data_IF_506046302049
#
_entry.id   IF_506046302049
#
_cell.length_a   1.000
_cell.length_b   1.000
_cell.length_c   1.000
_cell.angle_alpha   90.00
_cell.angle_beta   90.00
_cell.angle_gamma   90.00
#
_symmetry.space_group_name_H-M   'P 1'
#
loop_
_entity.id
_entity.type
_entity.pdbx_description
1 polymer ?
#
# COMPACT_ATOMS: atom_id res chain seq x y z
N UNK A 1 -29.87 -17.26 -1.84
CA UNK A 1 -29.38 -16.37 -0.57
C UNK A 1 -28.36 -16.83 -0.01
N UNK A 2 -27.53 -16.11 -0.46
CA UNK A 2 -25.57 -16.83 -0.06
C UNK A 2 -25.70 -16.24 1.57
N UNK A 3 -25.79 -17.55 2.10
CA UNK A 3 -24.74 -16.95 3.84
C UNK A 3 -23.57 -15.78 3.92
N UNK A 4 -24.03 -14.70 4.13
CA UNK A 4 -22.88 -14.21 4.47
C UNK A 4 -21.84 -14.47 5.61
N UNK A 5 -20.87 -15.42 5.68
CA UNK A 5 -20.01 -16.41 6.57
C UNK A 5 -19.67 -15.10 7.43
N UNK A 6 -19.59 -14.67 8.70
CA UNK A 6 -19.44 -13.79 9.73
C UNK A 6 -17.82 -14.31 9.80
N UNK A 7 -16.81 -13.48 9.16
CA UNK A 7 -15.11 -13.88 8.94
C UNK A 7 -15.27 -13.96 10.45
N UNK A 8 -14.62 -14.77 10.87
CA UNK A 8 -14.09 -15.09 12.29
C UNK A 8 -12.80 -14.58 12.41
N UNK A 9 -12.71 -13.75 13.54
CA UNK A 9 -12.10 -12.91 14.17
C UNK A 9 -10.38 -13.13 13.67
N UNK A 10 -9.83 -12.51 13.13
CA UNK A 10 -7.90 -12.85 12.87
C UNK A 10 -7.27 -13.29 14.04
N UNK A 11 -6.92 -14.30 13.96
CA UNK A 11 -6.12 -15.19 14.95
C UNK A 11 -4.64 -14.47 15.11
N UNK A 12 -4.11 -14.77 16.20
CA UNK A 12 -2.82 -14.96 16.15
C UNK A 12 -2.39 -16.53 16.75
N UNK A 13 -0.89 -16.26 16.63
CA UNK A 13 -0.18 -17.70 17.20
C UNK A 13 -0.80 -18.15 18.87
N UNK A 14 -1.03 -16.84 19.41
CA UNK A 14 -1.59 -16.99 20.91
C UNK A 14 -3.11 -16.40 21.25
N UNK A 15 -4.14 -17.11 20.03
CA UNK A 15 -5.47 -16.98 20.29
C UNK A 15 -6.24 -15.77 19.54
N UNK A 16 -7.58 -15.57 19.54
CA UNK A 16 -8.29 -14.51 18.73
C UNK A 16 -7.66 -13.29 19.79
N UNK A 17 -7.62 -12.31 18.35
CA UNK A 17 -7.27 -10.88 19.15
C UNK A 17 -8.12 -10.13 19.97
N UNK A 18 -7.72 -9.23 21.01
CA UNK A 18 -8.79 -8.45 21.80
C UNK A 18 -9.66 -7.64 20.49
N UNK A 19 -10.61 -6.92 21.09
CA UNK A 19 -11.24 -6.34 20.03
C UNK A 19 -10.66 -4.83 19.65
N UNK A 20 -9.54 -4.17 20.87
CA UNK A 20 -8.61 -3.18 20.51
C UNK A 20 -7.79 -3.47 19.46
N UNK A 21 -7.00 -4.31 19.87
CA UNK A 21 -6.01 -5.25 19.10
C UNK A 21 -6.25 -5.46 16.95
N UNK A 22 -7.10 -6.10 17.46
CA UNK A 22 -8.29 -6.26 15.72
C UNK A 22 -8.04 -4.97 15.12
N UNK A 23 -9.29 -4.23 15.93
CA UNK A 23 -9.29 -2.89 15.24
C UNK A 23 -8.25 -1.91 15.01
N UNK A 24 -7.12 -1.98 15.85
CA UNK A 24 -5.56 -1.44 15.20
C UNK A 24 -5.08 -2.01 14.02
N UNK A 25 -5.01 -3.37 13.84
CA UNK A 25 -4.56 -3.84 12.76
C UNK A 25 -5.49 -3.61 11.76
N UNK A 26 -6.89 -3.53 11.78
CA UNK A 26 -8.04 -3.01 10.61
C UNK A 26 -7.69 -2.05 10.08
N UNK A 27 -7.12 -0.70 11.07
CA UNK A 27 -7.13 0.71 10.88
C UNK A 27 -5.66 0.99 9.90
N UNK A 28 -4.14 -0.14 10.65
CA UNK A 28 -3.34 -0.19 9.93
C UNK A 28 -3.30 -0.61 8.33
N UNK A 29 -3.78 -2.04 7.94
CA UNK A 29 -4.52 -1.93 6.77
C UNK A 29 -5.35 -1.47 6.32
N UNK A 30 -6.36 -0.93 6.57
CA UNK A 30 -7.32 0.38 5.53
C UNK A 30 -6.45 1.25 5.51
N UNK A 31 -4.99 1.86 5.82
CA UNK A 31 -4.43 2.51 5.51
C UNK A 31 -3.73 1.79 4.37
N UNK A 32 -3.03 0.61 4.27
CA UNK A 32 -2.68 -0.34 3.37
C UNK A 32 -3.52 -0.16 2.10
N UNK A 33 -4.78 -0.30 2.02
CA UNK A 33 -5.60 -0.37 1.13
C UNK A 33 -6.26 0.92 0.82
N UNK A 34 -6.25 2.34 1.07
CA UNK A 34 -6.03 3.13 0.52
C UNK A 34 -5.03 4.08 0.07
N UNK A 35 -3.92 3.48 0.22
CA UNK A 35 -2.69 3.52 -0.61
C UNK A 35 -2.37 3.44 -1.88
N UNK A 36 -2.81 1.82 -1.76
CA UNK A 36 -3.31 1.19 -3.16
C UNK A 36 -4.19 1.78 -3.93
N UNK A 37 -5.47 2.36 -3.52
CA UNK A 37 -6.04 3.17 -4.08
C UNK A 37 -6.19 4.33 -4.44
N UNK A 38 -5.15 5.24 -3.75
CA UNK A 38 -4.68 6.21 -4.32
C UNK A 38 -3.30 6.46 -5.16
N UNK A 39 -3.07 5.20 -5.48
CA UNK A 39 -1.33 4.82 -5.92
C UNK A 39 -1.12 5.98 -7.48
N UNK A 40 -2.58 5.77 -7.82
CA UNK A 40 -2.82 6.35 -9.53
C UNK A 40 -3.84 8.05 -9.22
N UNK A 41 -4.11 7.88 -8.24
CA UNK A 41 -4.95 9.25 -7.93
C UNK A 41 -4.87 10.85 -6.95
N UNK A 42 -4.50 11.64 -7.19
CA UNK A 42 -3.91 12.46 -6.27
C UNK A 42 -5.36 13.04 -4.88
N UNK A 43 -5.22 13.29 -4.21
CA UNK A 43 -5.99 13.50 -2.73
C UNK A 43 -7.12 14.89 -3.61
N UNK A 44 -6.80 15.75 -4.47
CA UNK A 44 -7.27 16.49 -4.98
C UNK A 44 -8.48 15.96 -6.09
N UNK A 45 -8.24 14.95 -7.00
CA UNK A 45 -8.74 14.29 -7.81
C UNK A 45 -9.78 13.60 -6.81
N UNK A 46 -9.38 12.40 -5.87
CA UNK A 46 -10.16 11.76 -4.70
C UNK A 46 -11.24 12.67 -4.17
N UNK A 47 -10.83 13.77 -3.89
CA UNK A 47 -12.04 14.43 -3.41
C UNK A 47 -13.08 15.09 -4.56
N UNK A 48 -12.73 15.40 -5.80
CA UNK A 48 -13.76 15.35 -6.87
C UNK A 48 -14.76 14.19 -7.11
N UNK A 49 -13.14 13.36 -7.39
CA UNK A 49 -14.26 12.15 -7.80
C UNK A 49 -15.61 11.88 -6.51
N UNK A 50 -15.26 12.20 -5.28
CA UNK A 50 -16.06 11.82 -4.17
C UNK A 50 -17.66 12.66 -4.23
N UNK A 51 -17.12 13.96 -4.57
CA UNK A 51 -18.37 14.73 -4.77
C UNK A 51 -19.41 14.20 -6.32
N UNK A 52 -18.67 14.00 -6.73
CA UNK A 52 -18.92 13.27 -8.11
C UNK A 52 -19.72 12.31 -7.86
N UNK A 53 -19.06 11.62 -7.13
CA UNK A 53 -19.64 9.76 -7.45
C UNK A 53 -21.21 9.88 -6.17
N UNK A 54 -21.04 11.24 -5.39
CA UNK A 54 -21.80 10.90 -4.30
C UNK A 54 -23.74 12.11 -4.71
N UNK A 55 -22.99 13.01 -5.83
CA UNK A 55 -23.68 14.07 -6.84
C UNK A 55 -24.01 15.07 -5.08
N UNK A 56 -22.94 14.94 -4.59
CA UNK A 56 -23.25 15.93 -3.31
C UNK A 56 -21.70 16.62 -2.63
N UNK A 57 -21.68 17.62 -2.55
CA UNK A 57 -20.49 18.68 -2.79
C UNK A 57 -20.08 18.43 -1.23
N UNK A 58 -18.61 17.86 -0.84
CA UNK A 58 -18.12 18.20 0.55
C UNK A 58 -17.80 16.68 0.86
N UNK A 59 -18.28 15.31 0.57
CA UNK A 59 -18.45 14.17 0.49
C UNK A 59 -16.66 13.98 1.45
N UNK A 60 -16.33 14.37 0.73
CA UNK A 60 -14.97 13.75 1.52
C UNK A 60 -13.43 15.32 1.02
N UNK A 61 -12.89 15.56 2.09
CA UNK A 61 -11.45 16.83 1.84
C UNK A 61 -10.70 16.02 2.26
N UNK A 62 -9.14 16.63 1.34
CA UNK A 62 -8.06 16.28 0.90
C UNK A 62 -7.39 16.27 2.61
N UNK A 63 -7.67 16.87 3.28
CA UNK A 63 -7.41 16.82 4.99
C UNK A 63 -7.55 14.92 5.87
N UNK A 64 -9.27 15.07 5.35
CA UNK A 64 -9.50 13.64 5.90
C UNK A 64 -8.77 12.21 4.83
N UNK A 65 -8.20 12.27 3.88
CA UNK A 65 -7.88 11.47 3.04
C UNK A 65 -6.04 11.31 3.27
N UNK A 66 -5.34 12.67 3.79
CA UNK A 66 -4.50 12.66 4.52
C UNK A 66 -4.32 12.26 5.66
N UNK A 67 -5.40 12.21 6.56
CA UNK A 67 -5.38 11.57 7.61
C UNK A 67 -5.36 10.30 7.40
N UNK A 68 -6.29 10.08 6.94
CA UNK A 68 -6.84 8.39 6.75
C UNK A 68 -5.45 7.76 5.93
N UNK A 69 -4.50 8.28 5.27
CA UNK A 69 -3.25 7.53 4.69
C UNK A 69 -2.04 7.85 5.66
N UNK A 70 -2.35 8.28 6.43
CA UNK A 70 -0.77 8.47 7.89
C UNK A 70 -1.46 7.71 8.95
N UNK A 71 -2.45 6.81 9.14
CA UNK A 71 -3.35 6.16 10.45
C UNK A 71 -3.80 7.35 11.27
N UNK A 72 -3.71 8.35 11.36
CA UNK A 72 -4.15 9.45 12.50
C UNK A 72 -5.17 9.75 12.40
N UNK A 73 -6.64 8.94 11.55
CA UNK A 73 -8.16 8.97 11.88
C UNK A 73 -8.27 7.85 13.09
N UNK A 74 -8.73 8.10 14.05
CA UNK A 74 -9.47 7.19 15.19
C UNK A 74 -10.57 6.77 15.08
N UNK A 75 -11.49 7.75 13.86
CA UNK A 75 -12.78 7.68 13.38
C UNK A 75 -13.09 7.83 11.96
N UNK A 76 -13.48 6.99 11.47
CA UNK A 76 -13.63 6.91 10.24
C UNK A 76 -15.33 7.04 9.99
N UNK A 77 -15.68 8.76 9.15
CA UNK A 77 -16.89 8.95 9.00
C UNK A 77 -17.97 8.04 8.12
N UNK A 78 -19.00 8.09 8.18
CA UNK A 78 -19.58 7.20 7.85
C UNK A 78 -19.81 8.10 6.03
N UNK A 79 -20.40 9.24 5.95
CA UNK A 79 -20.11 9.84 4.57
C UNK A 79 -18.43 9.87 4.06
N UNK A 80 -17.32 9.85 4.50
CA UNK A 80 -16.26 9.41 3.75
C UNK A 80 -16.37 7.61 3.24
N UNK A 81 -16.73 6.65 4.44
CA UNK A 81 -16.92 5.62 3.69
C UNK A 81 -17.90 5.20 2.90
N UNK A 82 -19.00 6.13 2.47
CA UNK A 82 -20.01 6.15 1.72
C UNK A 82 -19.22 6.60 0.23
N UNK A 83 -18.54 7.77 0.31
CA UNK A 83 -18.14 8.25 -0.59
C UNK A 83 -16.78 7.59 -1.26
N UNK A 84 -16.28 6.63 -0.38
CA UNK A 84 -14.80 6.07 -0.98
C UNK A 84 -15.75 4.98 -1.51
N UNK A 85 -16.50 3.87 -0.60
CA UNK A 85 -17.44 2.94 -1.69
C UNK A 85 -18.26 3.35 -3.19
N UNK A 86 -18.89 4.68 -2.70
CA UNK A 86 -19.18 5.12 -4.33
C UNK A 86 -18.25 5.31 -5.26
N UNK A 87 -17.17 5.93 -5.22
CA UNK A 87 -16.06 6.05 -6.15
C UNK A 87 -15.73 4.59 -6.61
N UNK A 88 -15.75 3.79 -5.73
CA UNK A 88 -15.28 2.74 -6.29
C UNK A 88 -16.13 1.63 -6.90
N UNK A 89 -17.23 1.25 -6.77
CA UNK A 89 -18.73 1.16 -7.54
C UNK A 89 -18.43 1.98 -8.82
N UNK A 90 -18.85 3.04 -8.86
CA UNK A 90 -18.74 3.85 -10.14
C UNK A 90 -17.50 3.50 -11.17
N UNK A 91 -16.35 3.63 -10.54
CA UNK A 91 -15.03 3.49 -11.52
C UNK A 91 -14.97 1.81 -11.99
N UNK A 92 -15.60 0.74 -11.25
CA UNK A 92 -15.71 -0.61 -11.50
C UNK A 92 -16.71 -0.51 -12.90
N UNK A 93 -18.29 0.33 -12.83
CA UNK A 93 -19.13 0.37 -13.72
C UNK A 93 -18.50 1.18 -14.60
N UNK A 94 -17.62 2.09 -14.87
CA UNK A 94 -17.16 2.41 -16.07
C UNK A 94 -16.21 1.95 -16.64
N UNK A 95 -15.50 1.08 -16.18
CA UNK A 95 -14.70 -0.05 -16.61
C UNK A 95 -15.53 -1.43 -17.45
N UNK A 96 -16.58 -1.74 -16.68
CA UNK A 96 -17.35 -3.29 -17.20
C UNK A 96 -18.39 -2.73 -18.06
N UNK A 97 -19.19 -1.77 -17.44
CA UNK A 97 -20.62 -1.42 -18.20
C UNK A 97 -20.85 -0.35 -18.16
N UNK A 98 -20.29 0.88 -19.08
CA UNK A 98 -20.40 1.97 -19.45
C UNK A 98 -21.69 2.61 -19.76
N UNK A 99 -22.22 1.95 -20.74
CA UNK A 99 -23.88 2.43 -21.14
C UNK A 99 -24.57 1.88 -20.43
N UNK A 100 -25.00 0.82 -19.43
CA UNK A 100 -25.89 0.32 -18.55
C UNK A 100 -25.58 0.88 -17.25
N UNK A 101 -25.12 0.11 -16.47
CA UNK A 101 -24.52 0.02 -14.76
C UNK A 101 -24.45 1.62 -14.88
N UNK A 102 -23.32 2.08 -15.56
CA UNK A 102 -22.84 3.54 -14.83
C UNK A 102 -23.43 4.78 -15.09
N UNK A 103 -24.13 4.26 -16.60
CA UNK A 103 -25.50 5.59 -16.36
C UNK A 103 -26.65 5.25 -15.16
N UNK A 104 -26.97 4.06 -14.92
CA UNK A 104 -27.98 4.43 -13.86
C UNK A 104 -27.56 4.73 -12.53
N UNK A 105 -25.74 4.79 -12.30
CA UNK A 105 -25.28 5.50 -10.63
C UNK A 105 -26.31 6.53 -9.78
N UNK A 106 -26.38 7.82 -10.88
CA UNK A 106 -26.77 8.47 -10.36
C UNK A 106 -25.79 9.49 -9.95
N UNK A 107 -24.94 9.75 -10.43
CA UNK A 107 -23.97 10.40 -10.39
C UNK A 107 -23.89 12.14 -11.07
N UNK A 108 -23.01 12.82 -10.41
CA UNK A 108 -22.97 14.18 -11.17
C UNK A 108 -22.49 14.07 -12.66
N UNK A 109 -23.22 15.29 -13.36
CA UNK A 109 -22.39 15.15 -14.58
C UNK A 109 -21.25 14.70 -15.11
N UNK A 110 -20.43 13.72 -15.39
CA UNK A 110 -18.91 13.16 -16.02
C UNK A 110 -18.92 14.35 -16.63
N UNK A 111 -17.39 14.67 -16.18
CA UNK A 111 -17.01 15.84 -17.09
C UNK A 111 -15.53 15.26 -17.44
N UNK A 112 -14.77 15.52 -18.73
CA UNK A 112 -13.39 15.30 -19.47
C UNK A 112 -12.20 14.70 -18.36
N UNK A 113 -12.62 15.93 -17.40
CA UNK A 113 -11.53 15.53 -15.69
C UNK A 113 -11.86 14.36 -14.91
N UNK A 114 -13.24 14.19 -14.73
CA UNK A 114 -13.40 12.82 -14.21
C UNK A 114 -13.23 12.10 -15.11
N UNK A 115 -13.48 11.45 -16.02
CA UNK A 115 -13.68 10.50 -17.10
C UNK A 115 -11.65 9.77 -16.77
N UNK A 116 -10.98 11.00 -16.66
CA UNK A 116 -9.73 11.12 -17.11
C UNK A 116 -8.76 10.34 -15.68
N UNK A 117 -10.26 10.83 -14.27
CA UNK A 117 -9.34 9.94 -13.26
C UNK A 117 -10.10 8.66 -13.51
N UNK A 118 -11.00 8.64 -13.62
CA UNK A 118 -11.97 6.93 -13.88
C UNK A 118 -11.24 5.87 -14.88
N UNK A 119 -10.29 6.20 -16.00
CA UNK A 119 -9.10 6.19 -16.41
C UNK A 119 -8.40 5.08 -15.88
N UNK A 120 -7.46 5.82 -15.00
CA UNK A 120 -6.61 5.70 -14.27
C UNK A 120 -6.94 5.01 -12.46
N UNK A 121 -7.97 5.05 -12.40
CA UNK A 121 -8.76 4.61 -10.87
C UNK A 121 -8.60 3.15 -11.53
N UNK A 122 -7.88 2.61 -10.73
CA UNK A 122 -8.11 0.92 -10.21
C UNK A 122 -9.08 0.19 -9.68
N UNK A 123 -10.19 -0.39 -9.61
CA UNK A 123 -11.16 -0.64 -8.65
C UNK A 123 -10.85 -1.80 -8.06
N UNK A 124 -11.02 -1.72 -6.44
CA UNK A 124 -10.95 -2.94 -5.36
C UNK A 124 -12.02 -3.75 -5.59
N UNK A 125 -11.43 -5.08 -5.88
CA UNK A 125 -12.90 -5.68 -5.46
C UNK A 125 -12.69 -6.85 -4.61
N UNK A 126 -13.97 -7.44 -4.08
CA UNK A 126 -14.36 -7.91 -2.55
C UNK A 126 -13.78 -9.34 -3.10
N UNK A 127 -12.79 -9.96 -2.10
CA UNK A 127 -11.96 -11.57 -2.48
C UNK A 127 -13.24 -12.59 -2.76
N UNK A 128 -14.40 -12.54 -2.13
CA UNK A 128 -14.99 -13.66 -2.43
C UNK A 128 -15.94 -13.51 -3.32
N UNK A 129 -16.61 -12.12 -3.50
CA UNK A 129 -17.94 -12.16 -4.40
C UNK A 129 -17.38 -11.03 -5.65
N UNK A 130 -16.07 -11.19 -6.10
CA UNK A 130 -15.59 -10.35 -7.04
C UNK A 130 -16.03 -9.08 -7.79
N UNK A 131 -17.15 -8.63 -6.52
CA UNK A 131 -17.64 -7.42 -7.16
C UNK A 131 -16.76 -5.72 -6.51
N UNK A 132 -17.14 -5.01 -7.01
CA UNK A 132 -16.36 -3.63 -6.00
C UNK A 132 -16.44 -3.66 -4.67
N UNK A 133 -15.62 -3.78 -3.91
CA UNK A 133 -15.93 -2.92 -2.57
C UNK A 133 -16.89 -1.86 -2.41
N UNK A 134 -17.70 -1.97 -1.50
CA UNK A 134 -18.37 -1.11 -0.95
C UNK A 134 -18.21 -0.16 0.26
N UNK A 135 -19.13 0.84 0.78
CA UNK A 135 -19.24 1.15 1.99
C UNK A 135 -19.17 0.09 3.03
N UNK A 136 -19.65 -0.87 2.95
CA UNK A 136 -19.80 -1.58 4.26
C UNK A 136 -18.12 -2.49 4.04
N UNK A 137 -17.85 -3.11 3.28
CA UNK A 137 -16.65 -3.86 3.13
C UNK A 137 -15.85 -2.81 3.30
N UNK A 138 -15.43 -1.50 3.15
CA UNK A 138 -14.62 -0.73 3.39
C UNK A 138 -14.55 -0.26 5.21
N UNK A 139 -16.07 -0.60 5.75
CA UNK A 139 -16.20 -0.90 7.03
C UNK A 139 -15.20 -1.46 7.94
N UNK A 140 -15.98 -3.10 7.13
CA UNK A 140 -15.60 -3.94 7.54
C UNK A 140 -13.82 -4.63 7.74
N UNK A 141 -13.00 -3.95 6.53
CA UNK A 141 -11.64 -3.53 6.64
C UNK A 141 -11.23 -2.57 7.67
N UNK A 142 -11.92 -1.37 7.96
CA UNK A 142 -11.20 -0.76 8.67
C UNK A 142 -11.54 -1.24 10.35
N UNK A 143 -12.66 -2.02 10.61
CA UNK A 143 -13.11 -2.74 11.92
C UNK A 143 -11.82 -3.96 12.03
N UNK A 144 -11.15 -4.37 10.67
CA UNK A 144 -9.92 -5.74 11.04
C UNK A 144 -11.15 -7.13 10.69
N UNK A 145 -12.00 -7.00 10.22
CA UNK A 145 -12.85 -8.35 9.61
C UNK A 145 -12.74 -8.54 8.60
N UNK A 146 -12.46 -7.90 7.53
CA UNK A 146 -11.99 -8.17 5.57
C UNK A 146 -10.77 -7.69 5.60
N UNK A 147 -9.85 -8.91 4.94
CA UNK A 147 -8.84 -8.60 4.29
C UNK A 147 -8.77 -8.43 2.78
N UNK A 148 -8.16 -8.03 1.88
CA UNK A 148 -8.30 -8.16 0.68
C UNK A 148 -6.67 -8.81 0.19
N UNK A 149 -6.95 -9.59 -1.26
CA UNK A 149 -5.70 -10.09 -1.99
C UNK A 149 -5.53 -8.56 -2.48
N UNK A 150 -4.50 -7.87 -1.86
CA UNK A 150 -3.53 -6.68 -2.53
C UNK A 150 -2.34 -7.44 -3.25
N UNK A 151 -1.79 -6.83 -4.16
CA UNK A 151 -0.57 -7.04 -4.42
C UNK A 151 0.60 -6.98 -3.44
N UNK A 152 1.39 -8.00 -3.21
CA UNK A 152 2.06 -7.98 -2.27
C UNK A 152 2.02 -8.52 -0.98
N UNK A 153 0.91 -8.80 -0.49
CA UNK A 153 0.10 -9.44 0.71
C UNK A 153 0.63 -10.83 0.47
N UNK A 154 1.11 -11.57 -0.70
CA UNK A 154 1.85 -12.97 -0.26
C UNK A 154 2.22 -13.36 1.24
N UNK A 155 2.32 -13.84 1.91
CA UNK A 155 2.75 -14.39 3.57
C UNK A 155 3.90 -14.89 3.45
N UNK A 156 4.24 -15.54 2.01
CA UNK A 156 5.93 -16.22 2.04
C UNK A 156 6.85 -14.99 1.13
N UNK A 157 5.97 -13.84 0.54
CA UNK A 157 6.79 -12.41 0.42
C UNK A 157 6.90 -11.54 1.62
N UNK A 158 5.80 -12.01 2.60
CA UNK A 158 5.82 -11.07 3.78
C UNK A 158 7.18 -11.61 4.88
N UNK A 159 7.02 -12.82 4.96
CA UNK A 159 8.11 -13.42 5.61
C UNK A 159 9.43 -13.45 4.85
N UNK A 160 9.51 -13.34 4.06
CA UNK A 160 11.37 -13.53 2.76
C UNK A 160 11.87 -11.74 3.25
N UNK A 161 10.60 -10.58 3.10
CA UNK A 161 11.02 -9.31 3.43
C UNK A 161 11.28 -9.17 4.43
N UNK A 162 10.42 -9.89 5.41
CA UNK A 162 10.92 -9.71 6.74
C UNK A 162 12.78 -10.25 7.16
N UNK A 163 12.89 -11.31 6.68
CA UNK A 163 14.08 -11.93 6.52
C UNK A 163 14.78 -11.14 5.99
N UNK A 164 14.61 -10.51 4.60
CA UNK A 164 15.72 -9.63 3.90
C UNK A 164 16.18 -8.24 5.11
N UNK A 165 15.19 -7.65 5.71
CA UNK A 165 14.96 -6.76 6.43
C UNK A 165 15.79 -6.68 7.58
N UNK A 166 15.94 -8.32 8.25
CA UNK A 166 16.73 -8.33 9.49
C UNK A 166 18.10 -8.97 8.95
N UNK A 167 18.25 -8.98 7.92
CA UNK A 167 20.19 -9.18 7.86
C UNK A 167 20.83 -8.18 6.40
N UNK A 168 19.81 -7.33 5.55
CA UNK A 168 20.23 -6.65 4.92
C UNK A 168 21.52 -5.86 5.85
N UNK A 169 21.27 -5.45 6.95
CA UNK A 169 22.61 -4.66 7.72
C UNK A 169 23.73 -5.91 7.91
N UNK A 170 23.55 -6.88 8.35
CA UNK A 170 24.80 -7.39 8.51
C UNK A 170 25.64 -8.34 7.28
N UNK A 171 24.70 -8.46 6.21
CA UNK A 171 24.79 -9.01 4.76
C UNK A 171 25.83 -7.86 3.95
N UNK A 172 25.60 -6.55 4.23
CA UNK A 172 26.27 -5.60 3.82
C UNK A 172 28.05 -5.20 4.64
N UNK A 173 27.43 -5.45 5.65
CA UNK A 173 28.76 -5.28 6.51
C UNK A 173 29.64 -5.95 5.86
N UNK A 174 29.49 -7.60 5.94
CA UNK A 174 30.42 -8.54 5.36
C UNK A 174 30.70 -8.48 4.38
N UNK A 175 30.20 -7.95 3.21
CA UNK A 175 30.08 -7.52 2.07
C UNK A 175 31.49 -6.51 1.36
N UNK A 176 31.23 -5.86 2.65
CA UNK A 176 32.09 -4.28 2.68
C UNK A 176 33.51 -5.04 3.17
N UNK A 177 33.62 -5.55 3.92
CA UNK A 177 34.62 -6.32 4.72
C UNK A 177 35.52 -7.50 3.22
N UNK A 178 34.63 -7.69 2.44
CA UNK A 178 35.28 -8.79 1.61
C UNK A 178 35.11 -8.20 0.61
N UNK A 179 35.10 -7.15 -0.08
CA UNK A 179 35.34 -6.31 -0.89
C UNK A 179 36.69 -5.39 -0.39
N UNK A 180 36.92 -4.96 1.15
CA UNK A 180 37.71 -3.79 1.27
C UNK A 180 37.53 -2.83 1.10
N UNK A 181 35.84 -2.37 0.97
CA UNK A 181 35.65 -0.93 0.75
C UNK A 181 35.39 -0.32 2.08
N UNK A 182 35.47 0.85 2.38
CA UNK A 182 35.57 1.59 3.66
C UNK A 182 33.89 1.94 3.68
N UNK A 183 33.30 1.93 4.18
CA UNK A 183 32.08 2.25 4.44
C UNK A 183 31.82 3.31 4.12
N UNK A 184 32.37 4.50 4.37
CA UNK A 184 32.49 6.01 3.52
C UNK A 184 32.26 6.01 2.40
N UNK A 185 33.04 5.31 1.22
CA UNK A 185 33.06 5.14 -0.24
C UNK A 185 32.23 4.36 -0.34
N UNK A 186 31.45 3.48 0.51
CA UNK A 186 30.38 2.34 -0.25
C UNK A 186 29.24 3.56 -0.04
N UNK A 187 28.88 4.67 0.96
CA UNK A 187 28.25 5.56 0.81
C UNK A 187 28.18 6.68 -0.44
N UNK A 188 29.30 7.13 -0.91
CA UNK A 188 28.79 7.74 -2.47
C UNK A 188 28.94 6.78 -3.57
N UNK A 189 28.84 5.90 -3.30
CA UNK A 189 28.93 4.99 -4.08
C UNK A 189 27.20 4.87 -4.58
N UNK A 190 26.75 4.66 -3.25
CA UNK A 190 25.20 4.59 -3.12
C UNK A 190 24.75 5.97 -3.71
N UNK A 191 24.83 6.71 -3.25
CA UNK A 191 24.39 8.24 -3.24
C UNK A 191 24.69 8.39 -5.10
N UNK A 192 26.02 7.81 -5.60
CA UNK A 192 25.90 8.26 -7.03
C UNK A 192 25.01 7.23 -7.69
N UNK A 193 24.36 6.06 -7.45
CA UNK A 193 23.64 4.91 -7.76
C UNK A 193 21.86 4.85 -7.51
N UNK A 194 21.87 5.72 -6.68
CA UNK A 194 20.59 5.63 -5.79
C UNK A 194 19.36 5.84 -6.96
N UNK A 195 18.43 5.47 -7.35
CA UNK A 195 17.26 5.81 -7.92
C UNK A 195 16.07 5.99 -7.02
N UNK A 196 16.28 5.85 -5.82
CA UNK A 196 14.87 6.19 -5.51
C UNK A 196 14.97 7.62 -4.39
N UNK A 197 13.80 8.14 -3.61
CA UNK A 197 13.53 9.00 -3.06
C UNK A 197 14.74 9.63 -1.65
N UNK A 198 14.82 10.63 -1.56
CA UNK A 198 15.94 10.88 -1.02
C UNK A 198 15.70 10.60 0.93
N UNK A 199 14.56 10.50 1.78
CA UNK A 199 14.22 9.87 2.86
C UNK A 199 14.26 8.21 2.56
N UNK A 200 14.13 7.62 1.49
CA UNK A 200 14.48 6.03 1.52
C UNK A 200 16.02 5.68 1.68
N UNK A 201 16.74 7.03 0.80
CA UNK A 201 18.60 6.80 0.83
C UNK A 201 18.62 6.76 2.18
N UNK A 202 18.45 8.21 3.15
CA UNK A 202 18.61 8.20 4.40
C UNK A 202 18.69 7.03 5.26
N UNK A 203 17.21 6.34 5.17
CA UNK A 203 16.68 5.29 5.77
C UNK A 203 18.01 4.31 5.61
N UNK A 204 18.14 4.02 4.46
CA UNK A 204 19.24 2.96 4.15
C UNK A 204 20.37 3.16 4.87
N UNK A 205 21.11 4.33 4.60
CA UNK A 205 22.24 4.65 5.51
C UNK A 205 22.38 4.46 6.67
N UNK A 206 21.35 4.89 7.54
CA UNK A 206 20.61 4.97 9.05
C UNK A 206 21.32 3.34 9.16
N UNK A 207 20.16 2.15 8.40
CA UNK A 207 20.42 0.83 8.81
C UNK A 207 21.53 -0.01 8.36
N UNK A 208 22.34 0.41 7.24
CA UNK A 208 23.75 0.29 7.28
C UNK A 208 25.05 0.43 8.14
N UNK A 209 24.77 1.65 9.25
CA UNK A 209 25.32 2.23 10.04
C UNK A 209 24.88 1.38 11.53
N UNK A 210 23.78 0.35 11.51
CA UNK A 210 23.25 0.05 12.44
C UNK A 210 22.46 0.99 13.33
N UNK A 211 22.21 2.38 12.89
CA UNK A 211 21.39 3.17 13.92
C UNK A 211 19.79 3.19 13.73
N UNK A 212 19.01 2.36 13.04
CA UNK A 212 18.05 1.98 12.46
C UNK A 212 17.74 0.52 11.98
N UNK A 213 16.65 0.36 11.76
CA UNK A 213 15.97 -1.03 11.10
C UNK A 213 14.80 -0.82 9.80
N UNK A 214 14.83 -1.44 9.23
CA UNK A 214 14.03 -1.44 8.29
C UNK A 214 12.69 -2.86 8.51
N UNK A 215 11.52 -2.42 8.56
CA UNK A 215 10.31 -3.25 8.76
C UNK A 215 10.27 -3.72 7.23
N UNK A 216 9.29 -4.74 7.08
CA UNK A 216 9.45 -5.44 5.93
C UNK A 216 8.94 -5.18 4.74
N UNK A 217 7.88 -4.16 4.67
CA UNK A 217 7.36 -3.09 3.79
C UNK A 217 7.95 -1.72 3.23
N UNK A 218 8.64 -1.42 4.50
CA UNK A 218 9.95 -0.15 4.23
C UNK A 218 10.99 -1.00 3.36
N UNK A 219 11.67 -2.26 3.45
CA UNK A 219 12.43 -2.53 2.41
C UNK A 219 12.05 -2.98 1.37
N UNK A 220 10.94 -3.69 0.98
CA UNK A 220 10.67 -4.44 -0.01
C UNK A 220 9.89 -2.79 -1.31
N UNK A 221 9.46 -1.16 -0.42
CA UNK A 221 9.29 -0.26 -1.48
C UNK A 221 11.05 0.06 -1.88
N UNK A 222 11.85 -0.02 -1.02
CA UNK A 222 13.22 0.25 -1.10
C UNK A 222 14.10 -0.24 -2.43
N UNK A 223 13.60 -1.81 -2.21
CA UNK A 223 14.48 -2.40 -2.80
C UNK A 223 14.62 -2.45 -4.48
N UNK A 224 14.10 -2.19 -5.20
CA UNK A 224 14.98 -1.59 -6.74
C UNK A 224 15.73 -0.70 -6.56
N UNK A 225 15.50 0.11 -5.84
CA UNK A 225 16.65 1.22 -5.49
C UNK A 225 18.02 0.72 -5.22
N UNK A 226 17.46 0.04 -3.84
CA UNK A 226 18.79 -1.13 -3.23
C UNK A 226 19.76 -2.07 -3.93
N UNK A 227 18.86 -3.12 -5.16
CA UNK A 227 19.41 -3.34 -5.66
C UNK A 227 20.29 -2.71 -7.14
N UNK A 228 19.88 -1.54 -7.75
CA UNK A 228 20.67 -0.44 -8.42
C UNK A 228 21.98 -0.03 -7.58
N UNK A 229 22.03 0.44 -6.31
CA UNK A 229 22.90 0.66 -5.78
C UNK A 229 23.87 -0.30 -5.39
N UNK A 230 23.57 -1.83 -4.93
CA UNK A 230 24.30 -2.61 -4.60
C UNK A 230 24.87 -3.03 -5.38
N UNK A 231 24.21 -3.65 -6.99
CA UNK A 231 24.65 -3.79 -8.13
C UNK A 231 25.96 -2.78 -8.91
N UNK A 232 25.58 -1.56 -8.53
CA UNK A 232 27.14 -0.47 -9.08
C UNK A 232 28.48 -0.81 -7.50
N UNK A 233 27.32 -1.17 -6.76
CA UNK A 233 29.10 -1.52 -5.72
C UNK A 233 29.68 -3.07 -5.79
N UNK A 234 28.95 -3.50 -6.11
CA UNK A 234 29.27 -4.94 -7.18
C UNK A 234 30.23 -5.11 -8.04
N UNK A 235 30.20 -3.80 -8.78
CA UNK A 235 30.61 -3.80 -10.70
C UNK A 235 30.28 -5.13 -11.15
N UNK A 236 28.54 -5.83 -10.67
CA UNK A 236 28.01 -6.79 -11.47
C UNK A 236 26.54 -6.21 -11.37
N UNK A 237 26.45 -7.28 -12.38
CA UNK A 237 24.24 -7.43 -12.78
C UNK A 237 23.77 -8.30 -11.84
N UNK A 238 23.20 -7.38 -11.05
CA UNK A 238 22.19 -8.49 -10.39
C UNK A 238 20.69 -8.26 -10.49
N UNK A 239 20.16 -8.93 -10.21
CA UNK A 239 18.64 -9.11 -10.36
C UNK A 239 18.05 -8.92 -9.29
N UNK A 240 16.65 -8.05 -8.53
CA UNK A 240 16.03 -8.28 -7.44
C UNK A 240 15.77 -9.85 -6.72
N UNK A 241 15.86 -10.87 -7.61
CA UNK A 241 15.33 -11.80 -7.13
C UNK A 241 16.60 -12.62 -6.30
N UNK A 242 18.09 -12.77 -7.30
CA UNK A 242 19.18 -13.11 -7.13
C UNK A 242 19.56 -12.50 -5.45
N UNK A 243 19.64 -10.82 -5.66
CA UNK A 243 20.10 -10.01 -4.13
C UNK A 243 18.94 -10.60 -2.82
N UNK A 244 17.64 -10.93 -3.27
CA UNK A 244 16.83 -11.23 -2.08
C UNK A 244 17.55 -12.85 -1.78
N UNK A 245 17.89 -13.59 -2.61
CA UNK A 245 18.46 -15.37 -1.99
C UNK A 245 19.84 -14.98 -1.51
N UNK A 246 20.97 -14.01 -2.04
CA UNK A 246 21.73 -14.05 -1.31
C UNK A 246 21.51 -13.00 0.58
N UNK A 247 20.71 -12.11 0.44
CA UNK A 247 20.35 -11.61 1.99
C UNK A 247 19.50 -12.11 2.67
N UNK A 248 18.81 -12.98 2.17
CA UNK A 248 18.01 -14.04 3.24
C UNK A 248 18.15 -15.12 3.64
N UNK A 249 19.57 -15.82 3.46
CA UNK A 249 20.59 -16.77 4.17
C UNK A 249 21.18 -16.78 5.58
#
# INVERSE_FOLDING_TARGET
MANATATAPPMTSAGPLSGEERREAGRAYFTKVLTHVLANISHPEMAALADWATNEPGCLHTSQLSHLRNAKMRMLGVKSLDALGRINECAWAFHNDRRGQFKAMGTAQTTVKIEQCLERYVPVLHPDSGRPINAGDLMMIYLGYLKLDLPGDDPVAAARWGSVAAELGHWFEALLEERDVRFRDAVKIIDSAWSGTNSQKLKLVAVLSGLDDYSADEVAEAWPAITKAVAVLLDETISESELIEIVAK
#
